data_IF_948132267939
#
_entry.id   IF_948132267939
#
_cell.length_a   1.000
_cell.length_b   1.000
_cell.length_c   1.000
_cell.angle_alpha   90.00
_cell.angle_beta   90.00
_cell.angle_gamma   90.00
#
_symmetry.space_group_name_H-M   'P 1'
#
loop_
_entity.id
_entity.type
_entity.pdbx_description
1 polymer ?
#
# COMPACT_ATOMS: atom_id res chain seq x y z
N UNK A 1 49.89 -3.55 -22.89
CA UNK A 1 49.13 -3.67 -23.46
C UNK A 1 48.10 -4.67 -22.37
N UNK A 2 48.50 -5.58 -21.80
CA UNK A 2 47.38 -6.67 -21.06
C UNK A 2 46.88 -5.91 -19.78
N UNK A 3 47.22 -4.75 -19.27
CA UNK A 3 46.96 -4.28 -18.64
C UNK A 3 45.85 -2.93 -18.11
N UNK A 4 45.34 -2.59 -19.22
CA UNK A 4 44.68 -1.68 -20.21
C UNK A 4 43.31 -2.84 -20.80
N UNK A 5 43.49 -3.60 -21.00
CA UNK A 5 42.48 -4.42 -21.55
C UNK A 5 41.80 -5.32 -20.24
N UNK A 6 42.54 -5.58 -19.22
CA UNK A 6 42.17 -6.11 -17.71
C UNK A 6 40.81 -4.50 -17.09
N UNK A 7 41.51 -3.48 -17.12
CA UNK A 7 41.07 -2.72 -16.82
C UNK A 7 39.79 -2.10 -17.49
N UNK A 8 39.79 -2.42 -19.07
CA UNK A 8 38.55 -2.09 -19.63
C UNK A 8 37.25 -2.88 -19.72
N UNK A 9 37.60 -4.14 -19.55
CA UNK A 9 37.02 -5.45 -18.72
C UNK A 9 36.02 -4.91 -17.70
N UNK A 10 36.85 -4.68 -16.52
CA UNK A 10 36.69 -4.48 -15.62
C UNK A 10 35.48 -2.87 -15.06
N UNK A 11 35.85 -1.95 -15.93
CA UNK A 11 34.83 -1.31 -16.06
C UNK A 11 33.47 -1.16 -16.86
N UNK A 12 33.41 -2.41 -17.90
CA UNK A 12 32.39 -2.49 -18.44
C UNK A 12 31.80 -3.55 -17.89
N UNK A 13 32.36 -4.53 -17.20
CA UNK A 13 31.33 -4.79 -16.50
C UNK A 13 30.74 -4.75 -15.16
N UNK A 14 31.71 -3.83 -14.01
CA UNK A 14 30.95 -2.73 -13.38
C UNK A 14 29.69 -1.95 -14.01
N UNK A 15 30.07 -1.38 -15.44
CA UNK A 15 28.60 -0.30 -15.98
C UNK A 15 27.53 -1.75 -16.26
N UNK A 16 28.07 -2.76 -16.58
CA UNK A 16 26.77 -3.66 -16.74
C UNK A 16 25.97 -3.87 -15.28
N UNK A 17 26.46 -4.28 -14.44
CA UNK A 17 25.95 -4.68 -12.97
C UNK A 17 25.49 -3.66 -12.72
N UNK A 18 25.64 -1.95 -13.14
CA UNK A 18 24.68 -1.33 -12.91
C UNK A 18 23.78 -0.43 -13.35
N UNK A 19 23.65 -1.26 -14.75
CA UNK A 19 22.64 -1.22 -15.35
C UNK A 19 21.44 -2.16 -14.99
N UNK A 20 21.36 -3.77 -14.51
CA UNK A 20 20.45 -4.28 -14.23
C UNK A 20 20.11 -4.18 -13.66
N UNK A 21 20.70 -3.66 -11.89
CA UNK A 21 20.06 -3.11 -10.69
C UNK A 21 19.27 -1.99 -11.18
N UNK A 22 19.66 -0.51 -12.02
CA UNK A 22 18.16 0.14 -12.70
C UNK A 22 17.00 -0.35 -12.71
N UNK A 23 17.37 -1.53 -13.95
CA UNK A 23 15.96 -1.96 -14.61
C UNK A 23 14.95 -3.02 -13.69
N UNK A 24 15.67 -3.64 -12.27
CA UNK A 24 15.13 -3.86 -11.59
C UNK A 24 14.43 -2.67 -10.90
N UNK A 25 15.17 -2.13 -10.16
CA UNK A 25 14.05 -0.92 -9.51
C UNK A 25 13.20 -0.38 -9.86
N UNK A 26 13.19 0.12 -11.55
CA UNK A 26 12.19 0.88 -12.07
C UNK A 26 10.65 -0.49 -12.06
N UNK A 27 10.73 -1.54 -12.04
CA UNK A 27 10.04 -2.52 -12.27
C UNK A 27 9.38 -2.42 -11.26
N UNK A 28 10.26 -2.40 -10.09
CA UNK A 28 9.54 -3.11 -8.36
C UNK A 28 8.76 -1.16 -8.06
N UNK A 29 9.03 0.03 -8.64
CA UNK A 29 8.62 1.22 -8.47
C UNK A 29 7.32 1.17 -8.99
N UNK A 30 7.04 0.58 -10.49
CA UNK A 30 5.35 0.80 -11.49
C UNK A 30 4.50 -0.11 -10.41
N UNK A 31 5.23 -1.61 -9.88
CA UNK A 31 4.50 -2.30 -9.25
C UNK A 31 3.83 -2.09 -7.73
N UNK A 32 5.41 -1.23 -7.10
CA UNK A 32 4.13 -0.43 -5.91
C UNK A 32 3.28 0.50 -5.77
N UNK A 33 3.42 1.27 -7.18
CA UNK A 33 2.07 2.14 -7.33
C UNK A 33 1.07 1.18 -7.36
N UNK A 34 0.99 0.51 -8.27
CA UNK A 34 -0.22 -0.38 -8.70
C UNK A 34 -0.71 -0.83 -7.69
N UNK A 35 -0.10 -1.60 -6.86
CA UNK A 35 -0.78 -1.92 -4.82
C UNK A 35 -0.99 -1.10 -4.51
N UNK A 36 -0.70 0.54 -4.15
CA UNK A 36 -1.52 1.61 -3.92
C UNK A 36 -2.67 1.73 -4.09
N UNK A 37 -2.62 2.05 -5.48
CA UNK A 37 -3.46 2.51 -6.14
C UNK A 37 -4.77 1.50 -5.82
N UNK A 38 -4.41 0.60 -6.36
CA UNK A 38 -5.61 -0.46 -5.48
C UNK A 38 -6.36 -0.46 -4.08
N UNK A 39 -5.30 -0.16 -3.53
CA UNK A 39 -5.47 -0.31 -1.90
C UNK A 39 -6.22 0.96 -1.89
N UNK A 40 -5.89 2.36 -2.27
CA UNK A 40 -6.74 3.46 -2.19
C UNK A 40 -7.56 3.56 -2.81
N UNK A 41 -8.24 2.74 -4.15
CA UNK A 41 -9.73 2.77 -4.42
C UNK A 41 -10.67 1.48 -3.49
N UNK A 42 -9.55 0.40 -2.78
CA UNK A 42 -10.93 -0.10 -1.95
C UNK A 42 -11.40 0.48 -0.88
N UNK A 43 -9.99 1.44 -0.52
CA UNK A 43 -10.68 2.51 0.87
C UNK A 43 -11.30 2.90 0.37
N UNK A 44 -11.55 4.17 -0.95
CA UNK A 44 -12.73 4.73 -1.24
C UNK A 44 -14.10 4.22 -1.55
N UNK A 45 -14.23 2.82 -1.79
CA UNK A 45 -15.11 1.88 -2.14
C UNK A 45 -15.94 1.64 -0.32
N UNK A 46 -14.75 1.87 0.21
CA UNK A 46 -15.32 1.23 2.18
C UNK A 46 -15.88 2.67 2.13
N UNK A 47 -15.04 3.59 2.03
CA UNK A 47 -15.58 5.37 2.37
C UNK A 47 -17.22 5.47 2.30
N UNK A 48 -17.53 5.28 0.54
CA UNK A 48 -18.57 5.65 0.14
C UNK A 48 -19.52 4.73 0.92
N UNK A 49 -19.34 3.16 1.16
CA UNK A 49 -20.19 2.22 1.19
C UNK A 49 -20.20 2.54 3.00
N UNK A 50 -19.52 2.74 4.07
CA UNK A 50 -19.47 2.99 5.36
C UNK A 50 -19.62 4.08 5.69
N UNK A 51 -19.38 5.01 5.03
CA UNK A 51 -19.45 6.64 5.52
C UNK A 51 -20.70 7.38 4.52
N UNK A 52 -20.98 7.09 3.63
CA UNK A 52 -21.90 8.29 2.54
C UNK A 52 -23.32 7.27 2.39
N UNK A 53 -23.39 5.88 2.57
CA UNK A 53 -24.23 5.14 2.11
C UNK A 53 -25.85 5.19 2.86
N UNK A 54 -25.54 5.52 4.33
CA UNK A 54 -26.62 6.24 5.59
C UNK A 54 -26.89 7.41 5.06
N UNK A 55 -27.47 8.01 3.84
CA UNK A 55 -27.90 9.26 3.81
C UNK A 55 -29.28 9.65 4.82
N UNK A 56 -29.77 9.00 5.81
CA UNK A 56 -30.19 9.54 6.47
C UNK A 56 -30.06 10.78 6.89
N UNK A 57 -31.28 11.71 6.70
CA UNK A 57 -31.18 13.38 7.14
C UNK A 57 -30.42 13.76 8.35
N UNK A 58 -29.95 13.11 9.00
CA UNK A 58 -29.74 13.62 10.29
C UNK A 58 -28.34 13.71 10.83
N UNK A 59 -27.05 13.19 10.10
CA UNK A 59 -25.86 13.28 10.32
C UNK A 59 -25.35 15.09 10.55
N UNK A 60 -24.93 14.60 11.86
CA UNK A 60 -24.73 15.58 12.40
C UNK A 60 -23.11 16.62 11.64
N UNK A 61 -23.25 17.99 11.35
CA UNK A 61 -22.11 18.80 10.07
C UNK A 61 -20.93 18.48 10.72
N UNK A 62 -20.56 18.06 11.73
CA UNK A 62 -19.26 17.82 12.00
C UNK A 62 -18.59 16.11 11.64
N UNK A 63 -19.88 15.47 12.02
CA UNK A 63 -19.10 14.00 11.24
C UNK A 63 -19.14 13.86 10.02
N UNK A 64 -20.09 14.70 9.24
CA UNK A 64 -20.04 15.16 7.90
C UNK A 64 -19.12 15.67 7.22
N UNK A 65 -18.11 16.35 7.91
CA UNK A 65 -17.11 17.28 7.65
C UNK A 65 -15.98 16.82 7.95
N UNK A 66 -15.90 15.70 8.91
CA UNK A 66 -14.59 15.09 9.16
C UNK A 66 -14.93 13.65 7.58
N UNK A 67 -15.79 13.06 7.41
CA UNK A 67 -15.98 12.29 6.49
C UNK A 67 -15.62 13.00 5.27
N UNK A 68 -16.15 14.16 4.66
CA UNK A 68 -15.84 15.04 3.47
C UNK A 68 -13.92 14.99 3.99
N UNK A 69 -13.61 15.51 4.73
CA UNK A 69 -11.78 15.63 4.63
C UNK A 69 -11.24 14.45 4.52
N UNK A 70 -11.85 12.99 4.97
CA UNK A 70 -10.69 11.84 4.94
C UNK A 70 -11.53 11.41 3.36
N UNK A 71 -12.38 11.24 2.78
CA UNK A 71 -12.68 10.84 1.32
C UNK A 71 -11.91 12.06 0.78
N UNK A 72 -11.53 13.11 0.78
CA UNK A 72 -10.86 14.22 0.10
C UNK A 72 -9.42 13.97 0.10
N UNK A 73 -8.60 13.33 1.10
CA UNK A 73 -7.36 13.09 1.63
C UNK A 73 -7.06 11.69 0.81
N UNK A 74 -8.09 10.92 1.19
CA UNK A 74 -7.83 9.74 -0.15
C UNK A 74 -7.76 9.65 -1.23
N UNK A 75 -8.80 10.53 -1.71
CA UNK A 75 -9.17 10.79 -3.07
C UNK A 75 -7.90 12.03 -3.75
N UNK A 76 -6.88 13.04 -3.09
CA UNK A 76 -6.10 13.26 -3.39
C UNK A 76 -4.77 12.50 -3.42
N UNK A 77 -4.25 11.96 -2.74
CA UNK A 77 -3.30 10.37 -2.58
C UNK A 77 -4.01 9.50 -3.35
N UNK A 78 -4.64 9.31 -4.27
CA UNK A 78 -4.99 8.33 -5.09
C UNK A 78 -4.88 9.17 -6.41
N UNK A 79 -5.20 10.29 -7.00
CA UNK A 79 -4.81 10.91 -8.29
C UNK A 79 -3.32 11.46 -7.88
N UNK A 80 -2.74 11.39 -7.19
CA UNK A 80 -0.99 11.76 -6.72
C UNK A 80 -0.24 10.66 -6.96
N UNK A 81 -0.79 9.45 -6.10
CA UNK A 81 -0.56 7.94 -6.94
C UNK A 81 -0.56 7.77 -8.32
N UNK A 82 -1.49 8.30 -8.93
CA UNK A 82 -1.94 7.82 -10.53
C UNK A 82 -1.36 9.06 -11.50
N UNK A 83 -1.07 10.05 -11.06
CA UNK A 83 -0.02 10.64 -11.98
C UNK A 83 1.39 10.51 -11.79
N UNK A 84 1.95 9.99 -10.54
CA UNK A 84 3.32 9.13 -10.35
C UNK A 84 3.41 7.90 -11.03
N UNK A 85 2.32 6.94 -11.57
CA UNK A 85 2.46 5.82 -12.10
C UNK A 85 2.34 6.45 -13.99
N UNK A 86 1.78 7.59 -14.40
CA UNK A 86 1.49 8.25 -15.72
C UNK A 86 2.31 8.85 -16.25
N UNK A 87 3.43 9.34 -15.26
CA UNK A 87 4.78 9.89 -15.43
C UNK A 87 5.84 8.96 -15.71
N UNK A 88 5.66 8.02 -14.92
CA UNK A 88 6.58 6.65 -14.99
C UNK A 88 6.30 5.68 -16.61
N UNK A 89 5.12 5.71 -16.78
CA UNK A 89 4.60 5.40 -17.89
C UNK A 89 5.35 6.44 -19.16
N UNK A 90 4.41 7.46 -18.97
CA UNK A 90 5.87 8.65 -19.96
C UNK A 90 7.14 8.66 -20.23
N UNK A 91 8.20 8.47 -19.05
CA UNK A 91 9.08 8.03 -19.75
C UNK A 91 9.50 7.36 -19.94
N UNK A 92 9.09 6.15 -19.87
CA UNK A 92 9.32 4.78 -20.41
C UNK A 92 8.70 4.83 -22.03
N UNK A 93 7.61 5.29 -22.25
CA UNK A 93 7.35 5.44 -23.64
C UNK A 93 8.55 6.21 -24.25
N UNK A 94 8.49 7.21 -23.80
CA UNK A 94 10.26 8.15 -24.42
C UNK A 94 10.92 7.54 -24.73
N UNK A 95 11.68 6.48 -23.65
CA UNK A 95 13.05 6.02 -23.94
C UNK A 95 12.35 4.69 -25.04
N UNK A 96 11.45 3.92 -24.92
CA UNK A 96 10.92 2.87 -25.99
C UNK A 96 11.11 3.46 -27.23
N UNK A 97 10.24 4.62 -27.37
CA UNK A 97 10.51 5.37 -28.42
C UNK A 97 11.46 5.48 -29.35
N UNK A 98 12.92 5.81 -28.52
CA UNK A 98 14.15 6.15 -29.09
C UNK A 98 14.78 4.94 -29.31
N UNK A 99 15.06 4.04 -28.30
CA UNK A 99 15.40 2.41 -28.96
C UNK A 99 14.87 2.22 -29.96
N UNK A 100 13.37 2.30 -30.23
CA UNK A 100 12.30 2.00 -31.31
C UNK A 100 13.25 2.23 -32.88
N UNK A 101 13.33 3.99 -32.96
CA UNK A 101 14.17 4.61 -33.81
C UNK A 101 15.09 4.11 -33.97
N UNK A 102 16.22 4.35 -32.68
CA UNK A 102 17.61 3.81 -33.32
C UNK A 102 17.29 2.48 -34.22
N UNK A 103 16.75 1.62 -33.53
CA UNK A 103 16.66 -0.05 -33.95
C UNK A 103 16.41 -0.18 -35.54
N UNK A 104 15.46 1.11 -35.34
CA UNK A 104 14.81 1.27 -36.72
C UNK A 104 15.83 1.76 -38.26
N UNK A 105 16.59 2.63 -37.71
CA UNK A 105 18.00 3.05 -38.41
C UNK A 105 19.08 2.47 -38.62
N UNK A 106 19.21 1.35 -37.61
CA UNK A 106 20.60 0.44 -37.59
C UNK A 106 19.81 -1.04 -38.48
N UNK A 107 18.25 -1.24 -38.32
CA UNK A 107 18.04 -1.93 -39.67
C UNK A 107 17.68 -1.78 -41.03
N UNK A 108 17.74 -0.32 -41.14
CA UNK A 108 17.44 0.06 -42.49
C UNK A 108 18.78 0.06 -42.81
N UNK A 109 20.11 0.35 -42.36
CA UNK A 109 21.28 0.29 -43.49
C UNK A 109 21.87 -1.19 -43.14
N UNK A 110 21.74 -1.64 -41.91
CA UNK A 110 21.96 -3.13 -41.89
C UNK A 110 21.55 -4.02 -43.42
N UNK A 111 19.87 -3.74 -43.70
CA UNK A 111 19.35 -4.41 -44.81
C UNK A 111 19.92 -3.47 -46.25
N UNK A 112 19.86 -2.46 -46.39
CA UNK A 112 20.86 -1.80 -47.37
C UNK A 112 21.76 -3.15 -48.08
N UNK A 113 22.84 -2.19 -46.82
CA UNK A 113 24.16 -2.95 -46.70
C UNK A 113 24.55 -4.96 -47.02
N UNK A 114 23.00 -5.22 -46.50
CA UNK A 114 22.66 -6.56 -47.11
C UNK A 114 22.39 -7.04 -48.43
N UNK A 115 21.58 -6.03 -48.94
CA UNK A 115 20.99 -6.64 -50.15
C UNK A 115 21.81 -6.04 -51.15
N UNK A 116 22.95 -4.80 -50.97
CA UNK A 116 23.70 -4.76 -52.30
C UNK A 116 25.04 -5.61 -52.01
N UNK A 117 25.33 -6.58 -50.82
CA UNK A 117 26.49 -7.77 -50.82
C UNK A 117 25.60 -8.63 -51.41
N UNK A 118 24.22 -9.05 -51.36
CA UNK A 118 23.58 -10.09 -52.24
C UNK A 118 23.20 -9.76 -53.87
N UNK A 119 23.11 -8.41 -53.49
CA UNK A 119 23.28 -8.19 -55.28
C UNK A 119 24.83 -8.53 -56.66
N UNK A 120 25.62 -7.99 -55.35
CA UNK A 120 27.01 -7.88 -56.07
C UNK A 120 27.74 -9.31 -56.04
N UNK A 121 27.52 -10.10 -55.12
CA UNK A 121 27.37 -11.62 -54.97
C UNK A 121 26.37 -12.18 -56.19
N UNK A 122 24.88 -11.78 -56.70
CA UNK A 122 24.39 -12.27 -57.91
C UNK A 122 24.98 -11.90 -59.45
N UNK A 123 25.56 -10.42 -59.11
CA UNK A 123 25.93 -10.32 -60.67
C UNK A 123 27.37 -11.48 -60.81
N UNK A 124 28.27 -11.86 -59.79
CA UNK A 124 29.41 -12.41 -59.89
C UNK A 124 29.25 -13.87 -59.86
N UNK A 125 28.16 -14.06 -59.98
CA UNK A 125 27.60 -15.86 -59.55
C UNK A 125 27.53 -16.67 -60.50
N UNK A 126 28.40 -16.65 -62.15
CA UNK A 126 28.90 -17.86 -62.59
C UNK A 126 29.32 -19.03 -61.92
N UNK A 127 28.97 -19.95 -61.46
CA UNK A 127 29.65 -21.18 -60.60
C UNK A 127 31.27 -21.49 -61.22
N UNK A 128 31.47 -21.40 -62.73
CA UNK A 128 32.46 -21.01 -63.25
C UNK A 128 33.50 -20.04 -62.49
N UNK A 129 33.06 -18.85 -62.10
CA UNK A 129 34.06 -18.21 -62.07
C UNK A 129 34.53 -18.22 -60.28
N UNK A 130 33.71 -19.11 -59.73
CA UNK A 130 34.00 -19.06 -58.39
C UNK A 130 35.31 -20.51 -57.99
N UNK A 131 34.95 -21.53 -59.22
CA UNK A 131 36.06 -23.04 -59.15
C UNK A 131 37.02 -22.03 -60.08
N UNK A 132 36.58 -21.48 -60.86
CA UNK A 132 38.00 -20.64 -61.57
C UNK A 132 38.44 -19.51 -60.62
N UNK A 133 38.14 -18.84 -59.75
CA UNK A 133 39.26 -18.57 -59.37
C UNK A 133 39.74 -18.74 -58.12
N UNK A 134 39.61 -20.01 -57.67
CA UNK A 134 40.23 -20.96 -56.89
C UNK A 134 41.19 -21.65 -57.84
N UNK A 135 41.25 -21.67 -58.98
CA UNK A 135 41.88 -22.97 -59.85
C UNK A 135 43.16 -21.34 -61.02
N UNK A 136 42.69 -20.18 -60.62
CA UNK A 136 43.22 -19.03 -61.68
C UNK A 136 44.39 -18.68 -59.91
N UNK A 137 44.95 -19.53 -58.90
CA UNK A 137 45.83 -19.08 -58.13
C UNK A 137 46.83 -19.72 -58.56
N UNK A 138 48.25 -19.10 -58.63
CA UNK A 138 49.46 -19.35 -59.00
C UNK A 138 49.97 -20.26 -58.17
N UNK A 139 49.59 -20.71 -56.70
CA UNK A 139 50.26 -21.76 -55.59
C UNK A 139 48.91 -22.24 -55.19
N UNK A 140 48.77 -23.13 -54.30
CA UNK A 140 48.34 -23.90 -53.40
C UNK A 140 48.16 -23.06 -52.43
N UNK A 141 49.01 -22.93 -51.26
CA UNK A 141 49.17 -21.50 -50.32
C UNK A 141 48.10 -20.13 -50.71
N UNK A 142 48.32 -19.86 -52.07
CA UNK A 142 47.05 -19.03 -52.11
C UNK A 142 45.72 -19.27 -52.32
N UNK A 143 45.58 -20.43 -52.95
CA UNK A 143 44.07 -21.04 -53.25
C UNK A 143 43.29 -21.80 -52.10
N UNK A 144 44.46 -21.84 -50.49
CA UNK A 144 43.88 -22.44 -49.40
C UNK A 144 43.16 -21.26 -48.83
N UNK A 145 44.48 -19.89 -49.01
CA UNK A 145 43.73 -18.97 -48.20
C UNK A 145 42.29 -17.95 -49.22
N UNK A 146 42.63 -18.55 -49.80
CA UNK A 146 41.07 -17.56 -50.87
C UNK A 146 40.21 -18.35 -50.52
N UNK A 147 39.85 -19.89 -50.43
CA UNK A 147 39.21 -21.09 -49.43
C UNK A 147 38.56 -20.43 -48.27
N UNK A 148 39.36 -19.78 -47.26
CA UNK A 148 39.40 -19.53 -46.27
C UNK A 148 38.67 -18.06 -45.92
N UNK A 149 39.00 -16.95 -47.08
CA UNK A 149 38.31 -15.81 -47.17
C UNK A 149 37.05 -16.42 -47.64
N UNK A 150 36.84 -17.09 -48.52
CA UNK A 150 35.14 -17.01 -48.98
C UNK A 150 34.27 -17.98 -47.88
N UNK A 151 34.80 -19.18 -47.36
CA UNK A 151 34.19 -19.59 -45.96
C UNK A 151 34.09 -18.31 -45.10
N UNK A 152 35.13 -17.20 -44.48
CA UNK A 152 34.90 -16.11 -43.42
C UNK A 152 33.39 -15.14 -44.35
N UNK A 153 33.77 -14.79 -45.65
CA UNK A 153 32.78 -14.11 -46.04
C UNK A 153 31.56 -14.96 -45.61
N UNK A 154 31.31 -15.96 -46.20
CA UNK A 154 29.93 -16.50 -46.07
C UNK A 154 29.82 -16.80 -44.42
N UNK A 155 29.94 -16.80 -43.74
CA UNK A 155 29.75 -16.94 -42.08
C UNK A 155 29.41 -15.34 -41.92
N UNK A 156 30.18 -14.33 -42.04
CA UNK A 156 29.71 -13.06 -42.26
C UNK A 156 28.33 -12.84 -42.48
N UNK A 157 28.13 -12.96 -44.15
CA UNK A 157 26.81 -13.01 -44.72
C UNK A 157 25.96 -13.64 -43.64
N UNK A 158 25.89 -15.03 -43.31
CA UNK A 158 24.63 -15.78 -42.46
C UNK A 158 24.88 -14.75 -40.72
N UNK A 159 25.70 -14.44 -40.38
CA UNK A 159 25.68 -13.95 -39.08
C UNK A 159 25.32 -12.30 -39.13
N UNK A 160 25.19 -11.74 -40.40
CA UNK A 160 24.48 -10.41 -40.85
C UNK A 160 22.69 -10.70 -40.92
N UNK A 161 22.86 -11.93 -41.77
CA UNK A 161 20.97 -12.28 -41.75
C UNK A 161 20.01 -12.39 -40.56
N UNK A 162 21.47 -13.10 -39.65
CA UNK A 162 20.52 -13.49 -38.27
C UNK A 162 20.22 -12.43 -37.36
N UNK A 163 21.54 -11.38 -37.65
CA UNK A 163 21.55 -9.82 -36.94
C UNK A 163 20.04 -9.39 -37.33
N UNK A 164 20.02 -8.92 -38.73
CA UNK A 164 18.81 -8.76 -39.02
C UNK A 164 17.62 -9.42 -38.16
N UNK A 165 17.31 -10.39 -38.20
CA UNK A 165 16.03 -11.00 -37.98
C UNK A 165 16.06 -11.00 -36.75
N UNK A 166 17.52 -11.37 -35.88
CA UNK A 166 16.93 -10.72 -34.23
C UNK A 166 16.64 -9.67 -33.97
N UNK A 167 17.32 -8.62 -34.52
CA UNK A 167 16.68 -6.88 -34.34
C UNK A 167 15.38 -6.35 -34.62
N UNK A 168 15.12 -7.39 -36.02
CA UNK A 168 13.56 -6.85 -36.45
C UNK A 168 12.57 -7.46 -35.62
N UNK A 169 12.98 -8.64 -34.68
CA UNK A 169 12.12 -9.44 -33.94
C UNK A 169 12.29 -8.53 -33.00
N UNK A 170 13.49 -7.93 -32.13
CA UNK A 170 13.23 -6.82 -31.21
C UNK A 170 12.46 -6.09 -31.53
N UNK A 171 12.47 -5.17 -32.09
CA UNK A 171 11.67 -4.41 -32.75
C UNK A 171 10.40 -4.22 -32.75
N UNK A 172 9.36 -5.05 -33.34
CA UNK A 172 8.46 -5.87 -33.63
C UNK A 172 7.19 -6.37 -32.16
N UNK A 173 8.57 -6.98 -30.85
CA UNK A 173 8.35 -6.80 -29.70
C UNK A 173 8.36 -5.40 -28.98
N UNK A 174 8.91 -4.80 -29.49
CA UNK A 174 9.18 -3.01 -28.53
C UNK A 174 7.96 -2.42 -28.80
N UNK A 175 7.32 -2.23 -30.39
CA UNK A 175 6.86 -1.55 -30.68
C UNK A 175 5.18 -2.33 -30.18
N UNK A 176 4.94 -3.66 -30.00
CA UNK A 176 3.76 -4.23 -29.51
C UNK A 176 3.98 -3.69 -28.28
N UNK A 177 4.72 -3.84 -27.62
CA UNK A 177 4.93 -3.40 -25.70
C UNK A 177 4.78 -1.86 -25.71
N UNK A 178 4.73 -0.71 -26.81
CA UNK A 178 4.76 0.49 -26.46
C UNK A 178 2.92 0.67 -27.10
N UNK A 179 2.60 0.09 -28.08
CA UNK A 179 1.04 0.08 -27.62
C UNK A 179 0.28 -0.48 -26.57
N UNK A 180 0.60 -1.11 -26.06
CA UNK A 180 0.00 -1.49 -24.43
C UNK A 180 0.51 -0.57 -24.04
N UNK A 181 1.54 -0.27 -23.35
CA UNK A 181 2.18 0.78 -22.72
C UNK A 181 1.12 2.20 -22.66
N UNK A 182 0.97 2.68 -24.47
CA UNK A 182 0.26 3.61 -24.32
C UNK A 182 -1.31 3.61 -24.31
N UNK A 183 -1.88 2.60 -24.21
CA UNK A 183 -3.45 2.17 -24.00
C UNK A 183 -3.29 2.08 -22.20
N UNK A 184 -2.74 1.72 -21.71
CA UNK A 184 -2.57 1.63 -19.94
C UNK A 184 -2.45 2.71 -19.62
N UNK A 185 -1.54 3.81 -19.88
CA UNK A 185 -1.65 5.36 -20.03
C UNK A 185 -2.92 6.05 -20.06
N UNK A 186 -3.31 5.85 -21.01
CA UNK A 186 -4.48 6.81 -21.63
C UNK A 186 -5.98 6.39 -20.89
N UNK A 187 -5.96 5.20 -19.98
CA UNK A 187 -6.74 4.53 -19.47
C UNK A 187 -6.76 5.26 -18.11
N UNK A 188 -5.91 5.48 -17.23
CA UNK A 188 -5.06 5.80 -16.12
C UNK A 188 -5.16 7.22 -16.39
N UNK A 189 -5.03 8.02 -17.64
CA UNK A 189 -5.19 9.29 -17.58
C UNK A 189 -7.06 9.70 -17.44
N UNK A 190 -7.79 9.04 -18.26
CA UNK A 190 -9.26 8.60 -18.40
C UNK A 190 -10.11 8.26 -16.93
N UNK A 191 -9.38 7.47 -16.32
CA UNK A 191 -10.06 7.23 -14.91
C UNK A 191 -9.46 8.30 -13.66
N UNK A 192 -8.01 8.44 -13.87
CA UNK A 192 -7.94 10.12 -12.92
C UNK A 192 -8.97 11.62 -13.06
N UNK A 193 -8.98 12.17 -15.01
CA UNK A 193 -10.00 12.60 -14.86
C UNK A 193 -11.11 12.26 -14.51
N UNK A 194 -11.87 11.42 -14.34
CA UNK A 194 -13.36 10.95 -13.80
C UNK A 194 -13.33 11.60 -12.18
N UNK A 195 -11.77 11.05 -11.49
CA UNK A 195 -11.14 10.76 -10.14
C UNK A 195 -11.41 12.68 -9.85
N UNK A 196 -10.69 13.73 -10.75
CA UNK A 196 -10.59 14.89 -10.67
C UNK A 196 -11.97 15.45 -10.36
N UNK A 197 -13.07 15.47 -11.58
CA UNK A 197 -14.15 15.88 -11.12
C UNK A 197 -14.75 15.33 -10.34
N UNK A 198 -15.22 14.12 -9.56
CA UNK A 198 -15.37 13.88 -8.55
C UNK A 198 -15.12 14.48 -7.25
N UNK A 199 -13.85 14.17 -6.57
CA UNK A 199 -13.06 15.23 -6.52
C UNK A 199 -13.43 17.01 -6.14
N UNK A 200 -13.87 17.54 -7.56
CA UNK A 200 -14.29 19.20 -7.41
C UNK A 200 -15.08 19.01 -6.67
N UNK A 201 -16.11 18.06 -6.97
CA UNK A 201 -17.92 18.04 -5.97
C UNK A 201 -17.37 18.06 -4.95
N UNK A 202 -16.69 17.57 -4.24
CA UNK A 202 -16.70 16.66 -3.18
C UNK A 202 -15.72 17.82 -2.18
N UNK A 203 -15.11 18.54 -3.02
CA UNK A 203 -14.15 19.94 -2.35
C UNK A 203 -15.68 21.03 -2.27
N UNK A 204 -16.05 21.13 -3.38
CA UNK A 204 -17.31 22.12 -3.02
C UNK A 204 -18.55 22.18 -2.10
N UNK A 205 -19.02 20.86 -1.59
CA UNK A 205 -19.65 20.41 -0.74
C UNK A 205 -18.85 20.47 0.78
N UNK A 206 -17.15 20.15 0.59
CA UNK A 206 -16.92 20.75 1.97
C UNK A 206 -16.55 21.87 2.29
N UNK A 207 -16.50 23.09 1.77
CA UNK A 207 -16.41 23.92 1.40
C UNK A 207 -17.87 25.04 1.96
N UNK A 208 -19.11 24.30 1.27
CA UNK A 208 -20.22 24.83 1.53
C UNK A 208 -20.28 24.88 3.44
N UNK A 209 -20.10 23.19 3.87
CA UNK A 209 -20.41 22.48 4.93
C UNK A 209 -19.21 23.56 6.23
N UNK A 210 -18.41 23.65 5.69
CA UNK A 210 -17.15 24.46 6.52
C UNK A 210 -17.31 25.86 6.57
N UNK A 211 -18.35 26.66 5.70
CA UNK A 211 -18.72 28.03 5.78
C UNK A 211 -19.54 28.26 7.02
N UNK A 212 -20.64 26.76 7.35
CA UNK A 212 -21.78 26.92 7.38
C UNK A 212 -21.13 26.81 9.14
N UNK A 213 -20.12 26.15 8.94
CA UNK A 213 -19.78 25.70 10.61
C UNK A 213 -18.88 26.80 10.96
N UNK A 214 -18.26 27.49 10.42
CA UNK A 214 -17.65 28.81 10.77
C UNK A 214 -18.35 29.63 11.07
N UNK A 215 -19.47 29.97 10.42
CA UNK A 215 -20.53 30.76 11.45
C UNK A 215 -21.14 30.55 12.67
N UNK A 216 -21.31 29.13 12.77
CA UNK A 216 -21.23 28.76 14.42
C UNK A 216 -20.05 27.55 14.88
N UNK A 217 -19.08 28.58 15.14
CA UNK A 217 -18.06 28.03 15.80
C UNK A 217 -17.87 27.93 16.37
N UNK A 218 -18.50 28.68 17.23
CA UNK A 218 -18.71 28.46 19.03
C UNK A 218 -19.43 27.58 19.77
N UNK A 219 -20.41 26.82 18.84
CA UNK A 219 -21.69 26.04 19.11
C UNK A 219 -20.72 24.91 18.76
N UNK A 220 -20.20 24.78 17.78
CA UNK A 220 -19.63 23.48 17.64
C UNK A 220 -18.15 23.47 18.75
N UNK A 221 -17.37 24.02 18.67
CA UNK A 221 -16.20 24.07 19.39
C UNK A 221 -16.75 23.53 20.65
N UNK A 222 -17.73 23.92 21.33
CA UNK A 222 -18.13 23.17 22.67
C UNK A 222 -18.62 21.72 22.51
N UNK A 223 -19.29 21.86 21.57
CA UNK A 223 -19.58 20.11 20.79
C UNK A 223 -18.35 19.45 21.29
N UNK A 224 -17.62 19.64 19.91
CA UNK A 224 -15.99 18.74 20.45
C UNK A 224 -15.49 18.54 21.89
N UNK A 225 -15.56 20.21 22.35
CA UNK A 225 -15.20 19.86 24.35
C UNK A 225 -15.74 19.09 25.04
N UNK A 226 -17.16 19.05 24.57
CA UNK A 226 -17.88 18.21 25.85
C UNK A 226 -17.79 16.65 25.37
N UNK A 227 -17.95 16.25 24.12
CA UNK A 227 -17.57 14.97 23.42
C UNK A 227 -16.05 14.80 23.92
N UNK A 228 -15.10 15.24 24.24
CA UNK A 228 -13.93 15.50 24.74
C UNK A 228 -13.50 14.85 26.04
N UNK A 229 -14.47 15.37 27.20
CA UNK A 229 -14.68 15.32 28.24
C UNK A 229 -15.38 14.17 28.32
N UNK A 230 -16.51 13.69 27.92
CA UNK A 230 -16.80 12.40 27.61
C UNK A 230 -15.93 11.06 27.60
N UNK A 231 -15.29 11.29 26.82
CA UNK A 231 -14.15 10.55 26.37
C UNK A 231 -13.52 10.28 27.38
N UNK A 232 -12.53 11.50 28.18
CA UNK A 232 -11.83 11.36 29.23
C UNK A 232 -12.14 10.94 30.40
N UNK A 233 -13.71 10.87 30.51
CA UNK A 233 -14.15 9.95 31.91
C UNK A 233 -14.27 8.40 31.77
N UNK A 234 -14.54 8.31 30.13
CA UNK A 234 -14.81 6.67 30.00
C UNK A 234 -13.06 6.42 30.20
N UNK A 235 -12.24 7.09 29.87
CA UNK A 235 -11.04 6.42 30.34
C UNK A 235 -10.05 6.45 31.31
N UNK A 236 -10.33 7.69 32.32
CA UNK A 236 -10.33 7.68 33.43
C UNK A 236 -10.81 6.44 34.23
N UNK A 237 -12.02 6.13 34.08
CA UNK A 237 -12.93 4.73 34.52
C UNK A 237 -11.93 3.45 34.16
N UNK A 238 -11.82 3.50 32.86
CA UNK A 238 -10.49 2.43 31.73
C UNK A 238 -9.74 2.08 33.05
N UNK A 239 -8.73 3.34 33.04
CA UNK A 239 -7.46 3.49 34.06
C UNK A 239 -7.68 2.94 35.14
N UNK A 240 -8.47 3.57 36.09
CA UNK A 240 -9.07 2.74 37.24
C UNK A 240 -9.50 1.65 37.83
N UNK A 241 -10.03 0.92 36.47
CA UNK A 241 -10.93 -0.39 36.49
C UNK A 241 -9.04 -1.57 36.23
N UNK A 242 -8.57 -1.19 35.40
CA UNK A 242 -7.11 -1.66 35.19
C UNK A 242 -6.40 -1.76 36.27
N UNK A 243 -6.11 -0.28 36.67
CA UNK A 243 -5.23 -0.68 38.05
C UNK A 243 -6.04 -0.98 39.17
N UNK A 244 -6.85 -0.91 39.92
CA UNK A 244 -7.83 -2.13 40.47
C UNK A 244 -7.34 -3.65 40.38
N UNK A 245 -7.21 -3.88 39.55
CA UNK A 245 -7.58 -5.17 38.75
C UNK A 245 -6.08 -5.78 39.06
N UNK A 246 -5.30 -5.28 38.59
CA UNK A 246 -3.63 -4.91 38.90
C UNK A 246 -3.46 -5.36 40.16
N UNK A 247 -3.63 -4.45 41.55
CA UNK A 247 -3.72 -4.56 42.22
C UNK A 247 -4.27 -5.52 43.39
N UNK A 248 -5.68 -6.35 43.04
CA UNK A 248 -6.07 -7.27 43.11
C UNK A 248 -4.82 -8.90 42.86
N UNK A 249 -5.10 -8.50 41.51
CA UNK A 249 -4.06 -9.96 40.87
C UNK A 249 -2.65 -9.99 41.68
N UNK A 250 -1.92 -9.02 42.10
CA UNK A 250 -0.69 -8.62 43.06
C UNK A 250 -1.03 -9.17 44.06
N UNK A 251 -2.25 -8.58 44.67
CA UNK A 251 -2.19 -8.81 46.27
C UNK A 251 -2.44 -10.32 46.19
N UNK A 252 -3.15 -11.41 45.35
CA UNK A 252 -3.48 -12.64 45.26
C UNK A 252 -2.24 -13.28 44.91
N UNK A 253 -1.33 -12.77 44.44
CA UNK A 253 0.19 -13.68 44.35
C UNK A 253 1.17 -12.91 45.39
N UNK A 254 0.77 -12.42 46.33
CA UNK A 254 1.64 -12.26 47.70
C UNK A 254 2.31 -11.01 47.61
N UNK A 255 2.64 -10.69 45.94
CA UNK A 255 3.16 -9.32 46.21
C UNK A 255 3.02 -8.38 46.67
N UNK A 256 3.49 -7.75 47.77
CA UNK A 256 3.25 -6.52 48.27
C UNK A 256 4.40 -5.23 47.59
N UNK A 257 5.06 -5.24 46.22
CA UNK A 257 5.89 -4.18 45.60
C UNK A 257 4.72 -3.57 45.64
N UNK A 258 4.67 -2.25 45.80
CA UNK A 258 3.65 -1.09 45.23
C UNK A 258 4.26 -0.21 43.56
N UNK A 259 5.34 -1.03 43.21
CA UNK A 259 6.00 -0.55 42.15
C UNK A 259 6.03 -1.43 41.08
N UNK A 260 5.64 -2.90 40.87
CA UNK A 260 5.61 -3.69 39.68
C UNK A 260 4.72 -2.99 38.92
N UNK A 261 5.02 -2.65 37.69
CA UNK A 261 3.94 -1.70 37.04
C UNK A 261 2.65 -2.65 36.09
N UNK A 262 3.11 -3.81 36.09
CA UNK A 262 2.02 -5.16 35.67
C UNK A 262 1.39 -6.21 36.53
N UNK A 263 0.66 -6.94 35.85
CA UNK A 263 -0.02 -8.09 36.70
C UNK A 263 1.06 -9.31 36.79
N UNK A 264 0.38 -9.82 38.01
CA UNK A 264 1.26 -11.03 38.63
C UNK A 264 0.69 -11.84 37.64
N UNK A 265 1.44 -12.27 36.52
CA UNK A 265 0.84 -13.42 35.50
C UNK A 265 1.05 -14.68 36.51
N UNK A 266 0.53 -16.21 36.26
CA UNK A 266 0.68 -17.13 36.22
C UNK A 266 1.81 -17.88 34.94
N UNK A 267 2.32 -18.93 34.76
CA UNK A 267 2.70 -19.53 34.08
C UNK A 267 2.15 -19.73 32.67
N UNK A 268 1.00 -19.32 32.63
CA UNK A 268 -0.26 -19.90 31.41
C UNK A 268 -0.34 -18.16 30.96
N UNK A 269 -0.51 -17.05 31.83
CA UNK A 269 -0.94 -15.74 31.44
C UNK A 269 0.73 -15.08 30.59
N UNK A 270 2.00 -15.82 31.70
CA UNK A 270 3.10 -15.53 30.84
C UNK A 270 2.95 -15.71 29.14
N UNK A 271 2.57 -17.11 29.12
CA UNK A 271 2.97 -17.74 27.85
C UNK A 271 1.79 -16.94 26.69
N UNK A 272 0.48 -16.31 27.12
CA UNK A 272 -0.23 -15.88 26.50
C UNK A 272 0.39 -14.41 26.21
N UNK A 273 0.67 -13.66 26.87
CA UNK A 273 1.63 -12.26 26.66
C UNK A 273 2.19 -12.32 26.08
N UNK A 274 3.44 -13.81 26.00
CA UNK A 274 4.46 -13.93 24.57
C UNK A 274 4.24 -14.24 23.42
N UNK A 275 2.87 -14.29 23.22
CA UNK A 275 2.32 -15.34 21.84
C UNK A 275 1.10 -13.69 21.80
N UNK A 276 0.91 -12.96 22.68
CA UNK A 276 0.38 -11.83 21.93
C UNK A 276 1.16 -10.19 21.50
N UNK A 277 2.15 -10.87 22.10
CA UNK A 277 3.65 -10.08 21.74
C UNK A 277 3.94 -10.26 20.41
N UNK A 278 4.72 -11.67 20.09
CA UNK A 278 5.03 -12.43 19.09
C UNK A 278 4.09 -11.99 17.51
N UNK A 279 2.54 -11.22 18.11
CA UNK A 279 1.65 -11.37 16.95
C UNK A 279 1.54 -9.79 16.79
N UNK A 280 2.27 -8.79 17.45
CA UNK A 280 2.43 -7.55 17.08
C UNK A 280 2.37 -7.25 15.53
N UNK A 281 1.07 -6.60 15.13
CA UNK A 281 1.84 -6.42 13.35
C UNK A 281 0.68 -7.15 12.66
N UNK A 282 0.08 -7.77 13.35
CA UNK A 282 -0.49 -8.92 12.53
C UNK A 282 -1.56 -9.11 13.06
N UNK A 283 -2.08 -8.70 14.08
CA UNK A 283 -3.21 -9.10 15.48
C UNK A 283 -4.36 -8.83 13.68
N UNK A 284 -5.43 -9.62 14.01
CA UNK A 284 -6.62 -9.43 13.35
C UNK A 284 -7.71 -8.25 13.41
N UNK A 285 -8.69 -7.37 12.64
CA UNK A 285 -9.09 -6.21 13.13
C UNK A 285 -10.18 -7.18 13.99
N UNK A 286 -10.82 -6.01 14.83
CA UNK A 286 -12.01 -5.78 15.70
C UNK A 286 -13.29 -6.34 15.14
N UNK A 287 -13.58 -6.03 13.54
CA UNK A 287 -14.56 -5.87 12.92
C UNK A 287 -14.20 -6.71 11.48
N UNK A 288 -14.83 -6.80 10.63
CA UNK A 288 -14.62 -7.70 9.56
C UNK A 288 -14.62 -6.50 8.71
N UNK A 289 -15.37 -5.67 8.30
CA UNK A 289 -15.24 -4.32 7.55
C UNK A 289 -15.18 -3.03 8.24
N UNK A 290 -14.37 -2.26 7.99
CA UNK A 290 -14.13 -1.26 8.52
C UNK A 290 -13.18 0.03 8.33
N UNK A 291 -13.17 1.33 8.40
CA UNK A 291 -12.39 2.12 8.25
C UNK A 291 -12.10 3.37 9.43
N UNK A 292 -10.63 3.45 9.62
CA UNK A 292 -10.05 3.77 10.66
C UNK A 292 -10.62 5.39 10.32
N UNK A 293 -11.26 6.01 10.94
CA UNK A 293 -11.84 7.73 11.24
C UNK A 293 -10.63 8.81 12.35
N UNK A 294 -10.64 8.25 13.36
CA UNK A 294 -9.89 8.71 14.49
C UNK A 294 -8.29 8.29 14.56
N UNK A 295 -7.64 8.68 14.70
CA UNK A 295 -5.91 7.82 15.00
C UNK A 295 -5.58 7.91 16.35
N UNK A 296 -4.51 7.10 17.14
CA UNK A 296 -4.10 7.11 18.60
C UNK A 296 -3.15 8.29 18.00
N UNK A 297 -3.50 9.16 19.57
CA UNK A 297 -2.35 10.38 19.72
C UNK A 297 -3.14 11.30 19.85
N UNK A 298 -2.46 12.85 19.61
CA UNK A 298 -3.06 14.20 19.64
C UNK A 298 -3.20 14.39 18.56
N UNK A 299 -4.42 15.20 17.57
CA UNK A 299 -4.56 15.95 16.77
C UNK A 299 -5.17 17.02 16.88
N UNK A 300 -5.07 17.97 16.31
CA UNK A 300 -6.03 19.20 15.46
C UNK A 300 -7.40 18.96 15.65
N UNK A 301 -8.56 19.51 15.93
CA UNK A 301 -9.53 19.68 15.54
C UNK A 301 -9.46 19.77 14.01
N UNK A 302 -10.46 18.89 12.80
CA UNK A 302 -11.07 19.15 11.75
C UNK A 302 -11.57 21.03 11.42
N UNK A 303 -12.19 21.29 12.56
CA UNK A 303 -13.34 22.59 12.72
C UNK A 303 -12.53 23.34 13.90
N UNK A 304 -11.77 23.39 14.45
CA UNK A 304 -11.39 24.30 15.35
C UNK A 304 -9.69 24.08 15.76
N UNK A 305 -8.77 24.58 14.71
CA UNK A 305 -7.40 24.33 14.78
C UNK A 305 -6.84 24.76 16.06
N UNK A 306 -7.37 25.39 17.18
CA UNK A 306 -7.20 25.57 18.40
C UNK A 306 -7.26 24.78 19.60
N UNK A 307 -8.50 23.46 19.48
CA UNK A 307 -9.07 22.50 19.72
C UNK A 307 -8.15 21.39 19.48
N UNK A 308 -7.22 20.85 20.32
CA UNK A 308 -6.58 19.31 20.68
C UNK A 308 -7.31 18.48 20.70
N UNK A 309 -7.44 17.58 20.15
CA UNK A 309 -8.62 15.58 20.42
C UNK A 309 -7.42 14.78 20.87
N UNK A 310 -7.35 14.27 22.30
CA UNK A 310 -6.38 13.24 22.70
C UNK A 310 -7.62 12.18 22.33
N UNK A 311 -6.58 10.86 21.51
CA UNK A 311 -6.99 9.94 21.38
C UNK A 311 -6.64 8.60 21.80
N UNK A 312 -6.52 7.70 22.99
CA UNK A 312 -6.13 7.00 23.47
C UNK A 312 -6.35 5.29 23.08
N UNK A 313 -7.13 5.45 21.59
CA UNK A 313 -7.26 4.15 21.24
C UNK A 313 -7.21 4.87 19.11
N UNK A 314 -8.29 3.93 18.54
CA UNK A 314 -8.98 3.83 17.33
C UNK A 314 -10.37 4.05 17.26
N UNK A 315 -11.03 4.95 16.74
CA UNK A 315 -12.19 5.19 16.39
C UNK A 315 -12.43 4.45 15.03
N UNK A 316 -13.10 3.05 14.59
CA UNK A 316 -13.41 2.60 13.52
C UNK A 316 -15.20 2.39 13.28
N UNK A 317 -15.11 2.90 11.92
CA UNK A 317 -16.82 2.97 11.29
C UNK A 317 -16.66 2.04 10.86
N UNK A 318 -17.76 1.21 11.07
CA UNK A 318 -18.15 -0.17 10.30
C UNK A 318 -19.22 -0.09 9.70
N UNK A 319 -19.91 -1.30 9.75
CA UNK A 319 -21.71 -1.63 9.09
C UNK A 319 -22.75 -1.41 10.20
N UNK A 320 -23.74 -1.12 9.77
CA UNK A 320 -24.81 -1.10 10.99
C UNK A 320 -24.79 -2.73 12.13
N UNK A 321 -25.01 -2.86 12.91
CA UNK A 321 -25.24 -4.10 13.90
C UNK A 321 -23.90 -5.38 13.54
N UNK A 322 -22.64 -4.36 12.84
CA UNK A 322 -21.28 -5.16 12.67
C UNK A 322 -21.39 -6.01 14.45
N UNK A 323 -20.82 -7.18 13.93
CA UNK A 323 -20.02 -8.02 14.89
C UNK A 323 -18.70 -7.89 15.73
N UNK A 324 -18.66 -7.37 16.80
CA UNK A 324 -17.34 -6.86 17.32
C UNK A 324 -16.84 -8.37 18.09
N UNK A 325 -15.69 -8.77 16.93
CA UNK A 325 -14.72 -9.84 17.55
C UNK A 325 -13.57 -9.26 18.14
N UNK A 326 -13.34 -10.35 19.36
CA UNK A 326 -11.95 -10.18 20.07
C UNK A 326 -10.47 -10.09 19.22
N UNK A 327 -9.70 -9.54 19.25
CA UNK A 327 -7.93 -9.79 18.41
C UNK A 327 -7.08 -10.81 19.06
N UNK A 328 -7.31 -11.19 20.09
CA UNK A 328 -6.70 -12.26 20.33
C UNK A 328 -7.67 -13.08 21.59
N UNK A 329 -7.00 -14.36 21.89
CA UNK A 329 -7.09 -15.08 23.40
C UNK A 329 -6.86 -14.37 24.29
N UNK A 330 -7.98 -14.86 25.68
CA UNK A 330 -7.40 -13.77 26.81
C UNK A 330 -8.88 -14.38 27.62
N UNK A 331 -8.78 -13.52 28.64
CA UNK A 331 -9.79 -13.28 29.60
C UNK A 331 -10.55 -12.16 29.59
N UNK A 332 -12.16 -11.95 29.69
CA UNK A 332 -12.87 -10.84 29.75
C UNK A 332 -12.16 -10.29 31.45
N UNK A 333 -12.26 -9.47 31.60
CA UNK A 333 -11.39 -8.29 32.59
C UNK A 333 -12.61 -7.68 33.73
N UNK A 334 -13.64 -7.47 32.64
CA UNK A 334 -14.94 -6.65 33.08
C UNK A 334 -15.20 -6.06 31.81
N UNK A 335 -16.89 -6.42 31.84
CA UNK A 335 -17.87 -5.18 31.17
C UNK A 335 -18.20 -3.92 31.73
N UNK A 336 -17.74 -2.86 31.46
CA UNK A 336 -18.19 -1.64 31.73
C UNK A 336 -20.00 -1.27 31.18
N UNK A 337 -20.14 -0.75 32.18
CA UNK A 337 -22.18 -0.64 31.31
C UNK A 337 -22.05 0.51 32.93
N UNK A 338 -21.84 2.24 32.08
CA UNK A 338 -22.21 3.55 32.56
C UNK A 338 -23.73 3.63 32.22
N UNK A 339 -24.49 4.64 33.20
CA UNK A 339 -26.02 5.16 33.13
C UNK A 339 -25.64 6.07 31.91
N UNK A 340 -24.50 6.75 31.38
CA UNK A 340 -24.61 7.55 30.52
C UNK A 340 -23.63 7.79 29.15
N UNK A 341 -23.21 6.30 29.27
CA UNK A 341 -22.52 5.61 27.96
C UNK A 341 -22.63 4.22 27.72
N UNK A 342 -22.45 3.75 26.13
CA UNK A 342 -22.44 2.17 26.13
C UNK A 342 -21.67 1.68 26.50
N UNK A 343 -21.64 0.76 26.80
CA UNK A 343 -20.90 -0.66 27.10
C UNK A 343 -19.45 -1.00 26.34
N UNK A 344 -18.25 -1.16 27.30
CA UNK A 344 -17.33 -0.92 27.19
C UNK A 344 -16.68 -3.35 27.44
N UNK A 345 -16.19 -3.46 26.64
CA UNK A 345 -15.84 -4.87 27.04
C UNK A 345 -14.40 -4.66 27.17
N UNK A 346 -13.24 -4.92 28.22
CA UNK A 346 -12.24 -5.17 28.36
C UNK A 346 -11.82 -6.60 28.15
N UNK A 347 -10.49 -7.22 27.29
CA UNK A 347 -10.11 -8.35 27.59
C UNK A 347 -8.78 -8.04 27.75
N UNK A 348 -8.12 -9.07 28.95
CA UNK A 348 -6.47 -9.09 29.29
C UNK A 348 -6.07 -10.63 28.40
N UNK A 349 -5.31 -9.94 27.88
CA UNK A 349 -3.97 -10.92 27.24
C UNK A 349 -2.64 -11.15 27.90
N UNK A 350 -2.39 -11.44 29.27
CA UNK A 350 -1.69 -11.55 30.20
C UNK A 350 -1.57 -9.48 30.45
N UNK A 351 -0.07 -9.01 30.44
CA UNK A 351 0.12 -7.55 30.38
C UNK A 351 -0.80 -6.81 29.34
N UNK A 352 -0.73 -7.31 28.77
CA UNK A 352 -2.08 -6.53 27.45
C UNK A 352 -3.21 -6.35 27.75
N UNK A 353 -4.50 -5.30 27.67
CA UNK A 353 -5.48 -5.49 28.03
C UNK A 353 -6.27 -4.51 26.50
N UNK A 354 -7.22 -5.05 25.82
CA UNK A 354 -8.19 -5.03 24.72
C UNK A 354 -8.81 -3.92 25.24
N UNK A 355 -9.70 -2.78 24.97
CA UNK A 355 -10.65 -2.19 25.22
C UNK A 355 -12.07 -2.25 24.05
N UNK A 356 -12.82 -2.44 23.52
CA UNK A 356 -13.46 -2.21 22.94
C UNK A 356 -15.06 -1.77 23.56
N UNK A 357 -14.94 -0.39 22.95
CA UNK A 357 -16.48 0.46 23.30
C UNK A 357 -17.19 1.05 22.65
N UNK A 358 -18.12 1.69 23.35
CA UNK A 358 -19.81 1.69 22.03
C UNK A 358 -20.37 0.26 21.43
N UNK A 359 -20.46 -0.35 22.34
CA UNK A 359 -21.43 -1.59 21.96
C UNK A 359 -22.85 -1.64 22.36
N UNK A 360 -23.68 -2.04 21.31
CA UNK A 360 -25.28 -1.58 21.87
C UNK A 360 -25.35 -3.09 22.52
N UNK A 361 -24.80 -4.15 21.99
CA UNK A 361 -25.02 -5.60 22.80
C UNK A 361 -23.52 -6.19 23.17
N UNK A 362 -23.37 -6.70 24.57
CA UNK A 362 -22.51 -7.68 24.94
C UNK A 362 -22.66 -8.78 25.01
N UNK A 363 -21.64 -9.69 24.12
CA UNK A 363 -22.49 -11.46 24.10
C UNK A 363 -21.55 -11.89 25.62
N UNK A 364 -21.00 -11.36 26.41
CA UNK A 364 -19.55 -11.69 27.67
C UNK A 364 -19.51 -11.59 28.58
N UNK A 365 -19.12 -12.18 29.62
CA UNK A 365 -19.23 -11.76 30.83
C UNK A 365 -17.97 -11.75 31.61
N UNK A 366 -17.94 -11.03 32.67
CA UNK A 366 -16.74 -11.08 33.35
C UNK A 366 -16.16 -12.48 33.92
N UNK A 367 -14.97 -12.86 33.48
CA UNK A 367 -14.34 -14.14 33.60
C UNK A 367 -14.13 -14.66 32.75
N UNK A 368 -15.23 -14.83 31.63
CA UNK A 368 -14.64 -15.72 30.46
C UNK A 368 -14.16 -15.84 29.51
N UNK A 369 -13.67 -17.05 29.14
CA UNK A 369 -12.52 -17.13 27.95
C UNK A 369 -12.78 -16.92 26.89
N UNK A 370 -12.37 -16.11 26.40
CA UNK A 370 -12.50 -15.80 25.30
C UNK A 370 -11.36 -16.11 23.72
N UNK A 371 -11.49 -16.61 22.71
CA UNK A 371 -10.68 -17.36 21.83
C UNK A 371 -10.68 -16.46 20.49
N UNK A 372 -9.18 -16.08 19.60
CA UNK A 372 -9.09 -15.21 18.57
C UNK A 372 -10.32 -15.02 17.57
N UNK A 373 -10.87 -14.08 17.41
CA UNK A 373 -11.92 -13.82 16.44
C UNK A 373 -13.50 -14.01 17.34
N UNK A 374 -13.36 -14.64 18.51
CA UNK A 374 -14.71 -14.67 19.43
C UNK A 374 -15.45 -13.69 19.06
N UNK A 375 -17.10 -13.35 18.68
CA UNK A 375 -17.64 -12.71 18.94
C UNK A 375 -18.09 -12.51 20.42
N UNK A 376 -17.81 -10.92 20.53
CA UNK A 376 -17.92 -10.15 22.00
C UNK A 376 -19.04 -9.36 22.26
N UNK A 377 -19.82 -8.67 21.51
CA UNK A 377 -20.96 -8.02 21.09
C UNK A 377 -21.20 -7.58 19.94
N UNK A 378 -21.55 -6.08 19.83
CA UNK A 378 -22.11 -5.54 18.58
C UNK A 378 -22.22 -3.95 18.34
N UNK A 379 -21.55 -3.80 17.77
CA UNK A 379 -21.47 -1.92 17.67
C UNK A 379 -22.79 -1.16 17.47
N UNK A 380 -22.72 -0.28 18.39
CA UNK A 380 -23.83 0.70 18.79
C UNK A 380 -23.72 1.64 17.18
N UNK A 381 -25.03 2.10 16.81
CA UNK A 381 -25.39 2.83 15.92
C UNK A 381 -25.89 3.83 16.41
N UNK A 382 -25.33 5.07 16.31
CA UNK A 382 -26.15 6.52 17.03
C UNK A 382 -27.25 7.16 16.35
N UNK A 383 -28.17 8.39 17.06
CA UNK A 383 -29.25 8.69 15.76
C UNK A 383 -28.84 9.54 15.08
N UNK A 384 -27.57 9.84 14.77
CA UNK A 384 -26.55 10.49 13.29
C UNK A 384 -27.06 9.10 12.35
N UNK A 385 -26.52 8.23 13.03
CA UNK A 385 -26.67 7.19 11.92
C UNK A 385 -25.20 6.41 11.79
N UNK A 386 -23.75 7.08 12.59
CA UNK A 386 -22.67 6.96 12.88
C UNK A 386 -22.71 5.32 13.93
N UNK A 387 -21.92 4.18 12.89
CA UNK A 387 -21.29 2.93 13.68
C UNK A 387 -20.40 3.06 14.09
N UNK A 388 -19.88 3.52 14.98
CA UNK A 388 -18.34 3.53 15.15
C UNK A 388 -17.86 2.64 16.67
N UNK A 389 -16.94 1.81 16.00
CA UNK A 389 -16.45 1.10 17.18
C UNK A 389 -14.92 1.62 18.15
N UNK A 390 -15.07 1.70 19.05
CA UNK A 390 -14.24 2.81 19.62
C UNK A 390 -12.73 1.47 20.39
N UNK A 391 -11.68 1.64 19.74
CA UNK A 391 -10.77 0.23 20.08
C UNK A 391 -9.43 0.77 20.54
N UNK A 392 -9.03 0.15 21.99
CA UNK A 392 -7.72 0.99 22.68
C UNK A 392 -7.31 -0.45 23.06
N UNK A 393 -5.86 -0.04 22.86
CA UNK A 393 -4.58 -0.90 23.60
C UNK A 393 -4.29 -0.95 24.54
N UNK A 394 -3.98 -1.51 25.53
CA UNK A 394 -3.07 -1.13 27.12
C UNK A 394 -1.85 -2.43 26.95
N UNK A 395 -1.03 -1.46 27.52
CA UNK A 395 0.09 -2.26 27.77
C UNK A 395 0.53 -2.21 29.40
N UNK A 396 -0.11 -3.05 30.36
CA UNK A 396 -0.39 -2.94 32.05
C UNK A 396 -1.13 -1.55 31.99
N UNK A 397 -1.30 -0.57 32.41
CA UNK A 397 -2.04 1.05 32.40
C UNK A 397 -1.66 2.08 31.44
N UNK A 398 -0.60 1.71 30.67
CA UNK A 398 -0.06 2.67 29.44
C UNK A 398 -0.66 2.63 28.01
N UNK A 399 -2.25 2.99 27.89
CA UNK A 399 -2.41 3.09 26.50
C UNK A 399 -1.27 3.01 25.33
N UNK A 400 -1.83 2.26 23.91
CA UNK A 400 -0.69 2.22 22.95
C UNK A 400 -1.51 1.90 21.44
N UNK A 401 -0.63 2.51 20.78
CA UNK A 401 -0.84 2.80 19.13
C UNK A 401 -1.52 2.03 18.40
N UNK A 402 -3.01 1.43 18.60
CA UNK A 402 -3.35 -0.36 17.80
C UNK A 402 -2.87 -0.40 16.66
N UNK A 403 -2.88 0.56 15.90
CA UNK A 403 -1.94 0.90 14.62
C UNK A 403 -0.82 -0.18 14.59
N UNK A 404 0.36 -0.21 15.43
CA UNK A 404 1.29 -1.25 15.46
C UNK A 404 0.71 -2.30 15.81
N UNK A 405 -0.35 -2.76 16.09
CA UNK A 405 -0.46 -4.52 16.80
C UNK A 405 -1.35 -5.18 15.76
N UNK A 406 -2.15 -3.91 14.88
CA UNK A 406 -3.09 -5.01 14.17
C UNK A 406 -2.44 -5.00 12.52
N UNK A 407 -2.92 -5.43 11.90
CA UNK A 407 -2.14 -6.08 10.28
C UNK A 407 -3.50 -4.89 9.79
N UNK A 408 -2.01 -4.24 9.00
CA UNK A 408 -2.25 -3.28 7.80
C UNK A 408 -3.49 -1.98 8.14
N UNK A 409 -3.59 -1.80 9.52
CA UNK A 409 -4.64 -0.56 9.85
C UNK A 409 -4.55 0.88 9.42
#
# INVERSE_FOLDING_TARGET
>A
MMKLRRILNTTITLLFVLGITLAQAQTTKKDQLEARRIELRKEIEKINSLLFSNQSKKKSQTALIEDLNYKLSVTNNLIKVTNQQANLLTRSIANNQKEITQLRDELSILKENYAKTIQKSYKNKSEQSRVMFLLSSENFRQAYKRLQYMNQYAKVQQKQAEDIKVKAKKLQDLNLGLVKQKEEKDKLIAENKVIQKQLEADRKQHESVMADIKKDLSKYASQIKDKQKEVNKIDQEIDRIIKAEIAKSNKKAGKTSTYESGFALTAEAKLVAADFLNNKGKLPWPVEKGVVRLRYGKQRSLIDPKLEIQSNGVRIATERAAKVRAVFKGTVLAVMVQKTSNPVVLIQHGNYITAYGNLQRVFVKKGDEISTKQEIGEVFTDSEGETMLKFSIYKNNASQNPAEWIYKM
#
